data_IF_398006709317
#
_entry.id   IF_398006709317
#
_cell.length_a   1.000
_cell.length_b   1.000
_cell.length_c   1.000
_cell.angle_alpha   90.00
_cell.angle_beta   90.00
_cell.angle_gamma   90.00
#
_symmetry.space_group_name_H-M   'P 1'
#
loop_
_entity.id
_entity.type
_entity.pdbx_description
1 polymer ?
#
# COMPACT_ATOMS: atom_id res chain seq x y z
N UNK A 1 15.55 11.35 18.66
CA UNK A 1 15.76 12.39 17.41
C UNK A 1 17.10 12.37 16.69
N UNK A 2 18.35 12.57 17.82
CA UNK A 2 19.66 12.21 16.45
C UNK A 2 19.69 11.12 15.99
N UNK A 3 19.68 9.49 16.89
CA UNK A 3 19.68 8.60 16.00
C UNK A 3 18.89 8.49 15.00
N UNK A 4 17.98 8.53 14.59
CA UNK A 4 16.59 8.10 13.24
C UNK A 4 17.29 9.22 12.32
N UNK A 5 17.16 10.39 12.81
CA UNK A 5 18.52 11.59 12.10
C UNK A 5 19.83 10.91 11.08
N UNK A 6 20.44 10.51 11.88
CA UNK A 6 21.81 9.94 11.43
C UNK A 6 20.87 8.16 10.89
N UNK A 7 20.25 7.58 11.18
CA UNK A 7 20.16 6.24 10.35
C UNK A 7 19.61 6.92 8.86
N UNK A 8 18.60 7.92 8.70
CA UNK A 8 18.02 8.26 7.54
C UNK A 8 18.90 9.31 6.94
N UNK A 9 20.43 10.07 7.35
CA UNK A 9 21.04 9.99 6.46
C UNK A 9 21.79 9.15 5.86
N UNK A 10 22.00 7.72 6.88
CA UNK A 10 23.35 6.91 6.06
C UNK A 10 22.19 6.23 5.44
N UNK A 11 21.26 5.88 5.51
CA UNK A 11 19.72 5.44 4.04
C UNK A 11 20.07 6.19 2.95
N UNK A 12 20.16 7.49 3.11
CA UNK A 12 19.84 8.52 1.87
C UNK A 12 21.37 8.30 1.30
N UNK A 13 22.31 8.34 1.85
CA UNK A 13 24.23 8.11 1.55
C UNK A 13 23.76 6.51 0.75
N UNK A 14 23.86 5.50 1.21
CA UNK A 14 23.21 4.14 0.50
C UNK A 14 22.34 4.28 -0.13
N UNK A 15 21.00 4.75 -0.63
CA UNK A 15 20.34 4.60 -1.41
C UNK A 15 21.06 5.68 -2.80
N UNK A 16 21.47 6.83 -2.61
CA UNK A 16 22.22 7.66 -3.29
C UNK A 16 22.96 7.16 -4.05
N UNK A 17 24.29 6.24 -3.10
CA UNK A 17 25.19 5.62 -3.84
C UNK A 17 25.14 4.18 -4.55
N UNK A 18 23.26 3.42 -4.24
CA UNK A 18 22.97 2.79 -5.41
C UNK A 18 22.66 3.32 -6.78
N UNK A 19 21.81 4.34 -6.45
CA UNK A 19 21.32 4.96 -7.58
C UNK A 19 22.47 5.37 -8.71
N UNK A 20 23.45 6.00 -7.78
CA UNK A 20 24.68 6.63 -9.01
C UNK A 20 25.36 4.88 -9.19
N UNK A 21 25.05 3.83 -8.70
CA UNK A 21 26.40 3.11 -9.19
C UNK A 21 25.49 2.56 -10.36
N UNK A 22 23.92 2.32 -9.93
CA UNK A 22 22.97 1.59 -11.19
C UNK A 22 23.01 2.80 -12.20
N UNK A 23 22.83 3.71 -12.45
CA UNK A 23 22.56 4.83 -13.16
C UNK A 23 23.83 4.27 -14.43
N UNK A 24 25.38 4.70 -13.30
CA UNK A 24 26.34 4.65 -14.11
C UNK A 24 26.87 3.36 -14.85
N UNK A 25 26.44 2.31 -14.46
CA UNK A 25 26.56 0.49 -14.59
C UNK A 25 25.42 0.24 -16.42
N UNK A 26 23.94 1.25 -15.77
CA UNK A 26 23.21 0.36 -16.71
C UNK A 26 23.16 1.43 -17.47
N UNK A 27 23.58 2.69 -17.47
CA UNK A 27 23.16 3.62 -18.59
C UNK A 27 24.08 3.90 -19.26
N UNK A 28 24.02 3.76 -20.53
CA UNK A 28 25.48 4.54 -21.63
C UNK A 28 25.98 5.44 -20.97
N UNK A 29 27.02 5.38 -21.72
CA UNK A 29 27.24 6.90 -20.92
C UNK A 29 27.52 8.00 -22.33
N UNK A 30 26.58 7.65 -23.42
CA UNK A 30 26.44 8.69 -24.41
C UNK A 30 24.73 9.16 -24.02
N UNK A 31 23.90 8.38 -23.12
CA UNK A 31 22.94 9.27 -22.86
C UNK A 31 22.98 9.47 -21.25
N UNK A 32 24.10 9.13 -20.78
CA UNK A 32 24.30 9.74 -19.28
C UNK A 32 25.54 11.20 -19.15
N UNK A 33 24.61 11.78 -20.46
CA UNK A 33 25.60 13.15 -20.66
C UNK A 33 25.41 14.17 -19.62
N UNK A 34 26.05 15.03 -19.31
CA UNK A 34 26.02 16.29 -18.07
C UNK A 34 24.77 16.57 -17.85
N UNK A 35 24.00 16.49 -18.98
CA UNK A 35 22.47 16.92 -19.25
C UNK A 35 21.83 15.97 -18.85
N UNK A 36 21.65 14.30 -19.30
CA UNK A 36 21.09 13.61 -18.52
C UNK A 36 20.91 13.25 -17.40
N UNK A 37 22.34 13.40 -16.75
CA UNK A 37 22.49 12.98 -15.69
C UNK A 37 21.89 13.94 -14.50
N UNK A 38 22.24 15.43 -14.76
CA UNK A 38 21.78 16.61 -13.94
C UNK A 38 20.15 16.47 -14.04
N UNK A 39 19.31 16.14 -14.75
CA UNK A 39 18.26 15.93 -15.17
C UNK A 39 17.31 14.97 -13.92
N UNK A 40 18.05 13.84 -14.67
CA UNK A 40 17.78 12.24 -13.86
C UNK A 40 17.92 12.57 -12.08
N UNK A 41 19.25 13.61 -11.74
CA UNK A 41 19.77 14.26 -10.33
C UNK A 41 18.25 15.10 -9.98
N UNK A 42 18.49 15.98 -10.80
CA UNK A 42 16.75 17.18 -10.50
C UNK A 42 15.41 16.62 -10.07
N UNK A 43 15.60 15.52 -11.18
CA UNK A 43 13.73 15.23 -10.72
C UNK A 43 14.06 13.89 -9.29
N UNK A 44 15.04 13.66 -9.39
CA UNK A 44 15.03 12.70 -7.86
C UNK A 44 15.17 14.11 -6.77
N UNK A 45 16.00 14.81 -6.46
CA UNK A 45 15.72 15.90 -5.90
C UNK A 45 14.88 16.75 -5.68
N UNK A 46 14.21 17.07 -6.56
CA UNK A 46 12.76 17.25 -6.77
C UNK A 46 11.84 16.60 -6.30
N UNK A 47 11.56 14.96 -6.45
CA UNK A 47 10.77 14.44 -5.90
C UNK A 47 10.78 14.02 -4.56
N UNK A 48 11.78 14.31 -3.82
CA UNK A 48 11.79 14.87 -2.04
C UNK A 48 11.47 16.31 -1.71
N UNK A 49 11.34 17.17 -2.54
CA UNK A 49 10.87 18.57 -1.89
C UNK A 49 9.51 18.88 -2.24
N UNK A 50 8.63 18.36 -3.05
CA UNK A 50 7.54 18.48 -3.49
C UNK A 50 6.59 17.46 -4.28
N UNK A 51 6.54 16.05 -3.15
CA UNK A 51 5.86 14.64 -3.47
C UNK A 51 4.42 14.82 -4.07
N UNK A 52 3.70 16.19 -4.22
CA UNK A 52 2.08 16.21 -4.07
C UNK A 52 2.30 16.67 -6.09
N UNK A 53 2.94 17.29 -6.44
CA UNK A 53 2.91 17.06 -7.80
C UNK A 53 2.60 15.85 -8.75
N UNK A 54 1.77 15.74 -9.28
CA UNK A 54 1.28 14.59 -10.38
C UNK A 54 2.50 13.97 -11.26
N UNK A 55 3.44 14.53 -11.31
CA UNK A 55 5.07 14.50 -12.09
C UNK A 55 5.67 13.61 -11.57
N UNK A 56 5.62 13.77 -9.86
CA UNK A 56 6.88 13.21 -9.09
C UNK A 56 6.45 11.91 -8.55
N UNK A 57 5.29 11.74 -8.64
CA UNK A 57 4.82 10.28 -8.35
C UNK A 57 4.90 9.34 -9.51
N UNK A 58 4.63 9.57 -10.51
CA UNK A 58 5.44 8.68 -11.63
C UNK A 58 6.79 8.23 -12.07
N UNK A 59 7.55 9.68 -11.61
CA UNK A 59 9.05 9.64 -11.29
C UNK A 59 9.47 8.49 -10.42
N UNK A 60 8.69 8.34 -9.32
CA UNK A 60 9.27 7.54 -8.81
C UNK A 60 8.39 6.00 -8.99
N UNK A 61 7.92 5.64 -9.89
CA UNK A 61 7.69 4.64 -9.95
C UNK A 61 8.78 4.15 -11.22
N UNK A 62 9.29 5.31 -12.17
CA UNK A 62 9.93 4.78 -13.26
C UNK A 62 11.23 4.88 -12.52
N UNK A 63 11.95 5.02 -11.51
CA UNK A 63 13.16 5.17 -10.28
C UNK A 63 13.03 3.48 -10.00
N UNK A 64 12.07 3.14 -9.47
CA UNK A 64 11.61 1.78 -8.93
C UNK A 64 11.31 0.90 -9.59
N UNK A 65 11.38 0.79 -10.75
CA UNK A 65 11.11 -0.41 -12.01
C UNK A 65 12.21 -0.86 -12.14
N UNK A 66 13.85 -0.53 -12.42
CA UNK A 66 14.49 -1.44 -11.76
C UNK A 66 14.86 -2.32 -10.74
N UNK A 67 14.21 -1.87 -10.08
CA UNK A 67 13.99 -2.58 -8.70
C UNK A 67 13.39 -3.40 -8.55
N UNK A 68 12.46 -3.71 -8.99
CA UNK A 68 10.92 -4.40 -8.78
C UNK A 68 11.47 -6.21 -9.39
N UNK A 69 11.17 -6.82 -9.64
CA UNK A 69 11.66 -8.25 -10.09
C UNK A 69 11.16 -8.27 -11.61
N UNK A 70 10.07 -7.78 -12.09
CA UNK A 70 9.28 -7.34 -13.50
C UNK A 70 10.58 -6.43 -14.47
N UNK A 71 10.36 -5.18 -13.31
CA UNK A 71 11.31 -4.52 -14.31
C UNK A 71 12.72 -4.66 -14.52
N UNK A 72 13.51 -5.03 -13.24
CA UNK A 72 14.50 -5.50 -13.27
C UNK A 72 14.80 -6.52 -14.61
N UNK A 73 14.08 -7.47 -14.82
CA UNK A 73 14.19 -8.78 -15.92
C UNK A 73 13.58 -7.82 -17.31
N UNK A 74 12.60 -7.53 -17.45
CA UNK A 74 12.62 -6.45 -18.44
C UNK A 74 13.60 -5.83 -18.81
N UNK A 75 14.17 -4.74 -18.02
CA UNK A 75 15.60 -3.77 -18.46
C UNK A 75 16.63 -5.05 -19.24
N UNK A 76 17.06 -5.92 -17.97
CA UNK A 76 17.84 -7.24 -18.44
C UNK A 76 17.72 -7.33 -20.05
N UNK A 77 16.62 -7.75 -20.04
CA UNK A 77 16.02 -8.70 -21.74
C UNK A 77 16.43 -7.40 -22.48
N UNK A 78 16.04 -6.19 -22.35
CA UNK A 78 16.26 -5.05 -23.18
C UNK A 78 17.80 -4.78 -23.50
N UNK A 79 18.20 -4.64 -22.10
CA UNK A 79 19.83 -4.48 -22.36
C UNK A 79 20.99 -5.74 -23.60
N UNK A 80 19.93 -7.07 -23.33
CA UNK A 80 20.53 -8.40 -23.86
C UNK A 80 20.05 -8.66 -24.96
N UNK A 81 19.90 -7.18 -25.66
CA UNK A 81 19.15 -6.93 -27.25
C UNK A 81 19.86 -5.52 -27.69
N UNK A 82 20.67 -5.12 -26.92
CA UNK A 82 21.66 -3.79 -27.54
C UNK A 82 22.24 -3.58 -28.37
N UNK A 83 22.74 -4.73 -28.44
CA UNK A 83 23.92 -5.51 -29.75
C UNK A 83 23.18 -5.57 -31.09
N UNK A 84 21.59 -5.17 -30.75
CA UNK A 84 20.94 -6.42 -32.16
C UNK A 84 20.91 -8.13 -31.87
N UNK A 85 19.99 -8.40 -32.39
CA UNK A 85 18.98 -9.86 -32.26
C UNK A 85 20.57 -10.99 -32.82
N UNK A 86 21.38 -10.77 -33.63
CA UNK A 86 22.59 -11.19 -33.65
C UNK A 86 23.50 -11.59 -32.74
N UNK A 87 23.73 -10.60 -31.84
CA UNK A 87 24.45 -10.65 -30.54
C UNK A 87 23.89 -10.21 -29.62
N UNK A 88 22.76 -10.97 -28.69
CA UNK A 88 22.16 -11.39 -28.15
C UNK A 88 22.63 -11.32 -26.33
N UNK A 89 23.42 -10.85 -25.54
CA UNK A 89 24.13 -11.24 -24.64
C UNK A 89 23.49 -12.63 -23.54
N UNK A 90 23.66 -13.36 -24.33
CA UNK A 90 22.63 -14.70 -23.24
C UNK A 90 23.19 -14.90 -21.71
N UNK A 91 23.97 -14.28 -21.61
CA UNK A 91 23.97 -14.60 -19.63
C UNK A 91 23.17 -13.67 -19.08
N UNK A 92 22.44 -12.32 -19.70
CA UNK A 92 21.55 -11.60 -19.22
C UNK A 92 20.10 -11.68 -19.30
N UNK A 93 19.84 -12.65 -20.81
CA UNK A 93 18.31 -13.29 -20.75
C UNK A 93 18.50 -14.42 -19.50
N UNK A 94 19.55 -15.21 -19.25
CA UNK A 94 19.59 -15.99 -18.52
C UNK A 94 19.03 -15.54 -17.12
N UNK A 95 19.90 -14.19 -16.63
CA UNK A 95 19.66 -13.80 -15.50
C UNK A 95 17.99 -13.16 -15.35
N UNK A 96 17.97 -13.07 -16.14
CA UNK A 96 16.46 -11.90 -16.48
C UNK A 96 14.79 -13.42 -16.40
N UNK A 97 15.19 -14.31 -17.34
CA UNK A 97 14.63 -15.50 -17.05
C UNK A 97 14.47 -15.97 -15.83
N UNK A 98 15.50 -16.12 -14.57
CA UNK A 98 15.56 -17.01 -13.72
C UNK A 98 15.16 -15.79 -12.17
N UNK A 99 15.12 -13.72 -12.53
CA UNK A 99 14.32 -13.57 -11.90
C UNK A 99 12.84 -14.02 -12.04
N UNK A 100 12.32 -13.77 -13.48
CA UNK A 100 10.97 -14.14 -13.83
C UNK A 100 10.69 -15.30 -13.26
N UNK A 101 11.23 -16.87 -13.25
CA UNK A 101 11.16 -17.74 -13.04
C UNK A 101 10.88 -17.89 -11.19
N UNK A 102 12.07 -17.36 -10.97
CA UNK A 102 11.79 -17.32 -9.24
C UNK A 102 10.66 -16.69 -8.19
N UNK A 103 10.36 -15.27 -8.81
CA UNK A 103 9.96 -14.22 -8.56
C UNK A 103 7.88 -14.81 -8.99
N UNK A 104 8.09 -15.58 -10.20
CA UNK A 104 6.76 -16.48 -10.69
C UNK A 104 6.35 -17.65 -9.95
N UNK A 105 7.23 -17.90 -8.94
CA UNK A 105 6.85 -19.29 -7.83
C UNK A 105 5.96 -18.93 -7.16
N UNK A 106 5.15 -19.37 -7.08
CA UNK A 106 4.01 -19.30 -5.96
C UNK A 106 3.95 -19.38 -4.20
N UNK A 107 5.49 -20.19 -3.95
CA UNK A 107 5.68 -20.84 -2.71
C UNK A 107 6.65 -19.58 -2.45
N UNK A 108 7.58 -19.14 -3.37
CA UNK A 108 8.50 -17.82 -2.59
C UNK A 108 7.24 -17.01 -2.55
N UNK A 109 6.49 -16.56 -3.08
CA UNK A 109 5.65 -15.21 -3.85
C UNK A 109 4.85 -15.32 -1.99
N UNK A 110 4.15 -16.42 -1.37
CA UNK A 110 3.61 -16.34 -0.38
C UNK A 110 4.27 -16.30 1.05
N UNK A 111 5.57 -17.04 0.74
CA UNK A 111 6.48 -17.07 2.06
C UNK A 111 7.32 -15.28 2.44
N UNK A 112 7.10 -14.62 1.05
CA UNK A 112 7.65 -13.37 1.61
C UNK A 112 6.73 -12.48 1.83
N UNK A 113 5.44 -12.81 1.38
CA UNK A 113 3.84 -12.32 2.11
C UNK A 113 4.06 -12.53 3.53
N UNK A 114 3.72 -13.69 3.41
CA UNK A 114 2.90 -14.20 4.83
C UNK A 114 4.90 -13.54 6.46
N UNK A 115 5.98 -13.39 6.11
CA UNK A 115 7.05 -12.44 6.72
C UNK A 115 6.09 -10.77 7.26
N UNK A 116 6.00 -10.76 6.00
CA UNK A 116 5.46 -9.15 6.10
C UNK A 116 3.92 -8.91 6.86
N UNK A 117 2.80 -10.31 6.63
CA UNK A 117 1.56 -10.32 7.50
C UNK A 117 1.69 -10.87 8.73
N UNK A 118 2.65 -11.67 8.92
CA UNK A 118 3.25 -12.48 10.27
C UNK A 118 3.17 -11.12 11.09
N UNK A 119 4.27 -9.94 10.70
CA UNK A 119 4.22 -8.88 11.52
C UNK A 119 2.58 -7.84 12.36
N UNK A 120 1.72 -8.25 11.05
CA UNK A 120 0.46 -7.56 11.65
C UNK A 120 -0.14 -8.56 12.42
N UNK A 121 -0.40 -9.70 11.83
CA UNK A 121 -0.91 -10.70 13.15
C UNK A 121 -0.31 -10.89 13.94
N UNK A 122 0.86 -11.15 14.80
CA UNK A 122 1.77 -10.89 15.94
C UNK A 122 1.25 -9.75 16.56
N UNK A 123 0.73 -8.02 16.21
CA UNK A 123 0.41 -7.23 16.84
C UNK A 123 -1.08 -7.71 17.06
N UNK A 124 -1.88 -7.97 16.00
CA UNK A 124 -3.50 -8.78 16.43
C UNK A 124 -3.43 -9.64 17.80
N UNK A 125 -2.31 -10.56 17.41
CA UNK A 125 -2.35 -11.74 18.74
C UNK A 125 -1.84 -11.02 20.00
N UNK A 126 -0.74 -10.19 20.21
CA UNK A 126 0.17 -9.75 21.12
C UNK A 126 -1.05 -8.47 21.63
N UNK A 127 -2.06 -7.63 20.89
CA UNK A 127 -2.84 -7.07 21.34
C UNK A 127 -3.98 -7.64 22.57
N UNK A 128 -3.98 -8.69 21.74
CA UNK A 128 -5.14 -9.86 22.28
C UNK A 128 -4.56 -10.29 23.84
N UNK A 129 -3.42 -10.82 24.05
CA UNK A 129 -2.53 -11.51 25.07
C UNK A 129 -2.87 -9.90 26.59
N UNK A 130 -2.15 -9.05 25.62
CA UNK A 130 -2.58 -7.24 26.73
C UNK A 130 -3.71 -7.16 27.07
N UNK A 131 -4.54 -7.82 26.43
CA UNK A 131 -5.79 -7.91 26.81
C UNK A 131 -6.23 -8.52 27.68
N UNK A 132 -5.69 -9.22 28.00
CA UNK A 132 -6.22 -10.84 29.24
C UNK A 132 -6.39 -9.47 30.58
N UNK A 133 -5.25 -9.11 30.89
CA UNK A 133 -4.83 -8.73 32.36
C UNK A 133 -5.57 -7.21 32.60
N UNK A 134 -5.50 -6.61 32.00
CA UNK A 134 -5.42 -5.25 32.23
C UNK A 134 -7.21 -4.24 31.59
N UNK A 135 -7.13 -4.92 30.92
CA UNK A 135 -8.45 -4.45 30.16
C UNK A 135 -10.04 -5.32 30.35
N UNK A 136 -11.56 -4.79 30.34
CA UNK A 136 -12.93 -5.51 30.75
C UNK A 136 -12.68 -6.19 29.31
N UNK A 137 -12.96 -6.88 29.40
CA UNK A 137 -13.70 -8.45 28.40
C UNK A 137 -13.37 -7.97 26.89
N UNK A 138 -12.70 -8.39 26.42
CA UNK A 138 -12.72 -8.78 24.63
C UNK A 138 -13.75 -8.38 23.78
N UNK A 139 -14.47 -7.34 24.24
CA UNK A 139 -15.40 -6.50 23.35
C UNK A 139 -15.50 -4.91 23.38
N UNK A 140 -14.22 -4.43 23.88
CA UNK A 140 -14.23 -2.87 24.33
C UNK A 140 -12.69 -2.40 23.90
N UNK A 141 -12.66 -2.52 23.06
CA UNK A 141 -12.00 -1.39 22.15
C UNK A 141 -13.55 -0.58 22.06
N UNK A 142 -13.20 0.88 22.75
CA UNK A 142 -14.12 1.98 23.22
C UNK A 142 -15.20 1.80 21.73
N UNK A 143 -16.07 0.85 21.05
CA UNK A 143 -16.82 1.32 19.76
C UNK A 143 -17.51 2.32 19.80
N UNK A 144 -17.54 2.96 20.54
CA UNK A 144 -18.31 4.44 21.00
C UNK A 144 -17.26 4.94 20.24
N UNK A 145 -16.28 4.80 19.69
CA UNK A 145 -15.32 6.15 19.98
C UNK A 145 -14.99 6.15 18.63
N UNK A 146 -15.23 5.07 17.46
CA UNK A 146 -14.95 5.24 16.52
C UNK A 146 -15.78 6.18 15.37
N UNK A 147 -15.27 7.24 14.92
CA UNK A 147 -15.51 8.30 14.16
C UNK A 147 -15.92 7.96 12.51
N UNK A 148 -14.67 7.13 12.25
CA UNK A 148 -14.56 6.94 10.83
C UNK A 148 -14.14 5.68 10.73
N UNK A 149 -14.78 5.18 9.66
CA UNK A 149 -14.11 3.75 8.80
C UNK A 149 -13.08 4.40 7.40
N UNK A 150 -12.34 4.26 7.28
CA UNK A 150 -11.00 4.65 5.61
C UNK A 150 -10.85 3.65 5.21
N UNK A 151 -11.32 3.62 3.86
CA UNK A 151 -11.33 2.36 3.23
C UNK A 151 -9.94 2.47 2.35
N UNK A 152 -8.98 2.95 2.28
CA UNK A 152 -7.64 2.81 1.55
C UNK A 152 -7.22 2.12 0.41
N UNK A 153 -7.78 3.30 -0.78
CA UNK A 153 -7.16 3.00 -1.87
C UNK A 153 -5.75 2.63 -2.47
N UNK A 154 -4.66 1.86 -3.31
CA UNK A 154 -3.64 1.82 -3.88
C UNK A 154 -4.08 2.02 -5.05
N UNK A 155 -2.93 3.07 -5.73
CA UNK A 155 -2.17 2.85 -7.01
C UNK A 155 -2.96 1.95 -8.30
N UNK A 156 -2.72 0.72 -7.86
CA UNK A 156 -3.41 0.06 -8.61
C UNK A 156 -4.89 -0.66 -8.31
N UNK A 157 -5.57 -0.14 -8.09
CA UNK A 157 -6.98 -0.42 -7.44
C UNK A 157 -7.98 0.46 -8.73
N UNK A 158 -7.63 1.39 -9.41
CA UNK A 158 -8.80 1.86 -9.95
C UNK A 158 -7.18 1.67 -11.68
N UNK A 159 -7.04 1.05 -12.06
CA UNK A 159 -6.70 0.53 -13.42
C UNK A 159 -7.30 1.41 -14.10
N UNK A 160 -6.49 2.63 -14.87
CA UNK A 160 -6.58 3.34 -15.57
C UNK A 160 -6.59 2.59 -17.30
N UNK A 161 -7.71 2.01 -17.17
CA UNK A 161 -8.04 0.75 -18.48
C UNK A 161 -8.76 1.71 -19.56
N UNK A 162 -8.01 2.22 -20.35
CA UNK A 162 -8.79 2.92 -21.40
C UNK A 162 -9.57 1.83 -22.00
N UNK A 163 -10.85 2.83 -22.28
CA UNK A 163 -12.12 1.58 -22.29
C UNK A 163 -11.94 0.53 -23.69
N UNK A 164 -10.94 0.56 -24.56
CA UNK A 164 -10.20 -0.24 -25.53
C UNK A 164 -9.63 -1.38 -25.42
N UNK A 165 -10.03 -1.32 -24.53
CA UNK A 165 -8.94 -3.40 -24.34
C UNK A 165 -10.08 -4.13 -23.62
N UNK A 166 -10.68 -4.40 -24.69
CA UNK A 166 -11.67 -5.66 -24.30
C UNK A 166 -10.97 -7.10 -23.89
N UNK A 167 -10.63 -7.09 -22.38
CA UNK A 167 -10.50 -8.28 -21.65
C UNK A 167 -11.16 -8.81 -20.44
N UNK A 168 -12.96 -7.85 -20.78
CA UNK A 168 -13.70 -8.06 -19.27
C UNK A 168 -14.06 -9.30 -19.88
N UNK A 169 -13.78 -10.31 -18.74
CA UNK A 169 -14.99 -11.77 -18.32
C UNK A 169 -15.66 -11.24 -17.50
N UNK A 170 -15.72 -9.99 -16.44
CA UNK A 170 -16.73 -9.21 -16.11
C UNK A 170 -17.11 -8.13 -16.31
N UNK A 171 -18.07 -8.03 -17.45
CA UNK A 171 -19.06 -7.28 -17.73
C UNK A 171 -20.28 -6.34 -16.84
N UNK A 172 -19.31 -5.50 -15.66
CA UNK A 172 -20.10 -4.92 -15.07
C UNK A 172 -19.69 -4.54 -13.55
N UNK A 173 -18.42 -4.49 -13.45
CA UNK A 173 -17.18 -4.20 -12.41
C UNK A 173 -16.35 -2.85 -12.52
N UNK A 174 -16.46 -2.04 -12.19
CA UNK A 174 -15.95 -1.07 -12.92
C UNK A 174 -14.92 -0.68 -11.56
N UNK A 175 -14.46 -1.72 -11.31
CA UNK A 175 -13.20 -1.96 -9.72
C UNK A 175 -12.03 -2.96 -9.74
N UNK A 176 -11.21 -3.11 -9.80
CA UNK A 176 -10.13 -4.09 -9.32
C UNK A 176 -11.08 -4.69 -8.22
N UNK A 177 -10.69 -6.42 -8.56
CA UNK A 177 -11.69 -6.84 -7.52
C UNK A 177 -11.16 -6.84 -6.07
N UNK A 178 -9.60 -6.55 -5.75
CA UNK A 178 -9.22 -5.90 -4.73
C UNK A 178 -9.75 -4.86 -3.78
N UNK A 179 -9.88 -4.03 -4.67
CA UNK A 179 -10.92 -2.69 -4.07
C UNK A 179 -12.46 -2.62 -3.58
N UNK A 180 -12.98 -4.05 -4.66
CA UNK A 180 -14.27 -4.32 -4.38
C UNK A 180 -14.43 -4.78 -2.87
N UNK A 181 -13.32 -6.27 -2.84
CA UNK A 181 -13.31 -6.39 -1.20
C UNK A 181 -12.91 -5.87 -0.42
N UNK A 182 -12.18 -4.57 -0.22
CA UNK A 182 -12.38 -3.72 0.80
C UNK A 182 -13.46 -3.03 0.88
N UNK A 183 -14.00 -2.40 -0.01
CA UNK A 183 -14.85 -1.96 -0.01
C UNK A 183 -16.51 -2.64 1.20
N UNK A 184 -16.43 -3.77 0.18
CA UNK A 184 -17.31 -4.95 1.11
C UNK A 184 -16.76 -5.22 2.54
N UNK A 185 -15.60 -4.72 2.80
CA UNK A 185 -14.97 -5.35 4.06
C UNK A 185 -15.60 -3.70 5.43
N UNK A 186 -15.09 -2.76 4.51
CA UNK A 186 -15.75 -1.88 5.19
C UNK A 186 -17.29 -1.12 5.51
N UNK A 187 -18.43 -1.88 4.29
CA UNK A 187 -19.56 -1.63 4.36
C UNK A 187 -19.85 -2.82 5.53
N UNK A 188 -19.55 -3.91 5.66
CA UNK A 188 -19.66 -5.12 6.53
C UNK A 188 -19.04 -4.44 7.98
N UNK A 189 -17.97 -4.10 8.16
CA UNK A 189 -17.93 -3.34 9.39
C UNK A 189 -18.68 -2.35 9.84
N UNK A 190 -19.16 -1.20 9.16
CA UNK A 190 -19.94 -0.06 8.91
C UNK A 190 -21.17 -0.72 9.45
N UNK A 191 -22.06 -1.92 9.20
CA UNK A 191 -22.89 -2.65 9.81
C UNK A 191 -23.44 -2.88 11.23
N UNK A 192 -21.94 -3.93 11.43
CA UNK A 192 -21.87 -4.49 12.70
C UNK A 192 -21.48 -3.16 13.66
N UNK A 193 -20.46 -2.49 13.60
CA UNK A 193 -21.08 -1.09 14.32
C UNK A 193 -21.92 -0.19 14.41
N UNK A 194 -23.22 0.30 13.37
CA UNK A 194 -24.42 0.22 13.50
C UNK A 194 -25.42 -0.46 14.70
N UNK A 195 -25.33 -2.14 14.49
CA UNK A 195 -25.69 -2.83 15.48
C UNK A 195 -25.25 -2.60 16.62
N UNK A 196 -24.20 -1.89 17.38
CA UNK A 196 -24.26 -1.53 18.43
C UNK A 196 -24.33 0.05 18.96
N UNK A 197 -25.22 0.36 17.79
CA UNK A 197 -25.59 1.91 18.17
C UNK A 197 -24.57 3.00 17.34
N UNK A 198 -23.42 2.57 16.61
CA UNK A 198 -22.39 3.18 16.56
C UNK A 198 -22.14 3.56 15.12
N UNK A 199 -22.29 5.17 14.14
CA UNK A 199 -22.47 4.99 13.16
C UNK A 199 -21.56 6.59 12.49
N UNK A 200 -20.23 5.41 12.06
CA UNK A 200 -19.45 6.62 11.60
C UNK A 200 -19.13 6.57 10.46
N UNK A 201 -18.27 7.58 9.84
CA UNK A 201 -18.30 8.18 9.01
C UNK A 201 -17.33 7.18 8.07
N UNK A 202 -17.79 6.47 6.58
CA UNK A 202 -16.82 5.87 5.81
C UNK A 202 -16.46 6.52 4.74
N UNK A 203 -15.44 6.49 4.55
CA UNK A 203 -13.97 7.54 3.57
C UNK A 203 -13.56 6.58 3.14
N UNK A 204 -13.20 6.94 2.13
CA UNK A 204 -12.50 5.94 1.01
C UNK A 204 -12.08 7.11 0.25
N UNK A 205 -10.21 6.96 0.85
CA UNK A 205 -9.50 7.63 -0.06
C UNK A 205 -9.21 6.86 -1.42
N UNK A 206 -9.30 7.67 -2.17
CA UNK A 206 -9.37 7.11 -3.72
C UNK A 206 -7.96 7.60 -4.93
N UNK A 207 -7.31 8.70 -3.93
CA UNK A 207 -6.48 9.29 -4.57
C UNK A 207 -7.14 10.37 -5.75
N UNK A 208 -6.16 10.89 -6.63
CA UNK A 208 -6.83 11.70 -8.24
C UNK A 208 -6.98 10.82 -9.28
N UNK A 209 -8.41 10.84 -9.17
CA UNK A 209 -8.64 9.81 -10.90
C UNK A 209 -8.31 11.14 -11.79
N UNK A 210 -7.29 10.20 -12.39
CA UNK A 210 -6.93 10.86 -13.56
C UNK A 210 -8.38 10.82 -14.29
N UNK A 211 -8.74 12.01 -15.31
CA UNK A 211 -9.80 11.74 -16.46
C UNK A 211 -10.24 13.50 -16.06
N UNK A 212 -11.19 13.74 -17.00
CA UNK A 212 -11.92 15.06 -16.84
C UNK A 212 -12.76 14.98 -15.82
N UNK A 213 -13.49 16.13 -15.51
CA UNK A 213 -13.89 16.05 -14.17
C UNK A 213 -15.19 15.68 -14.27
N UNK A 214 -16.09 14.85 -15.50
CA UNK A 214 -17.11 14.51 -15.55
C UNK A 214 -16.88 12.50 -15.19
N UNK A 215 -15.61 12.24 -15.88
CA UNK A 215 -15.01 10.86 -15.30
C UNK A 215 -14.70 10.62 -13.76
N UNK A 216 -14.24 11.95 -12.99
CA UNK A 216 -14.05 11.71 -11.84
C UNK A 216 -15.18 11.23 -11.14
N UNK A 217 -16.42 12.43 -11.39
CA UNK A 217 -17.54 12.46 -10.63
C UNK A 217 -18.20 11.04 -10.99
N UNK A 218 -18.19 10.30 -11.83
CA UNK A 218 -18.69 9.24 -12.29
C UNK A 218 -17.82 7.71 -11.47
N UNK A 219 -16.70 8.34 -11.75
CA UNK A 219 -15.98 7.37 -10.42
C UNK A 219 -16.41 7.00 -9.33
N UNK A 220 -16.29 8.71 -8.36
CA UNK A 220 -16.88 8.59 -7.14
C UNK A 220 -18.08 8.32 -6.61
N UNK A 221 -18.93 8.58 -7.70
CA UNK A 221 -20.56 8.04 -7.98
C UNK A 221 -20.45 6.59 -7.67
N UNK A 222 -19.46 5.74 -8.43
CA UNK A 222 -19.50 4.45 -8.40
C UNK A 222 -19.06 3.40 -7.13
N UNK A 223 -17.79 4.40 -6.47
CA UNK A 223 -17.65 4.29 -4.91
C UNK A 223 -19.04 4.47 -4.49
N UNK A 224 -19.53 5.44 -4.40
CA UNK A 224 -20.59 5.68 -3.28
C UNK A 224 -22.24 4.73 -3.38
N UNK A 225 -22.19 4.14 -4.47
CA UNK A 225 -23.03 3.35 -4.62
C UNK A 225 -22.93 1.70 -4.40
N UNK A 226 -21.08 1.51 -4.94
CA UNK A 226 -21.17 0.14 -3.99
C UNK A 226 -20.33 -0.16 -2.68
N UNK A 227 -20.65 1.02 -2.15
CA UNK A 227 -21.19 1.27 -0.20
C UNK A 227 -22.30 1.08 0.20
N UNK A 228 -23.21 1.84 -1.09
CA UNK A 228 -24.68 2.30 -0.69
C UNK A 228 -25.17 0.75 -0.15
N UNK A 229 -25.14 -0.13 -1.95
CA UNK A 229 -25.33 -1.68 -1.76
C UNK A 229 -24.83 -2.39 -0.98
N UNK A 230 -23.71 -2.04 -0.26
CA UNK A 230 -23.14 -2.77 1.14
C UNK A 230 -24.43 -2.31 2.59
N UNK A 231 -25.26 -0.98 2.40
CA UNK A 231 -25.76 -0.79 2.99
C UNK A 231 -25.27 0.19 4.09
N UNK A 232 -24.10 1.21 3.71
CA UNK A 232 -24.20 2.42 4.37
C UNK A 232 -24.79 3.32 3.74
N UNK A 233 -25.45 4.36 4.75
CA UNK A 233 -26.16 5.62 4.49
C UNK A 233 -25.37 6.81 3.70
N UNK A 234 -25.68 7.13 2.40
CA UNK A 234 -25.21 7.99 1.39
C UNK A 234 -24.76 9.06 2.33
N UNK A 235 -25.72 9.77 3.17
CA UNK A 235 -24.67 10.67 4.06
C UNK A 235 -23.54 10.74 5.01
N UNK A 236 -23.75 9.09 5.05
CA UNK A 236 -21.69 8.50 5.98
C UNK A 236 -21.10 8.43 5.02
N UNK A 237 -20.96 8.61 3.31
CA UNK A 237 -20.08 8.13 2.38
C UNK A 237 -19.46 9.21 2.11
N UNK A 238 -18.11 9.36 2.68
CA UNK A 238 -17.23 10.35 1.97
C UNK A 238 -16.03 9.91 0.49
N UNK A 239 -16.29 10.32 -0.03
CA UNK A 239 -15.21 10.12 -1.14
C UNK A 239 -14.19 11.20 -1.32
N UNK A 240 -12.96 10.98 -0.95
CA UNK A 240 -11.62 11.85 -1.14
C UNK A 240 -10.75 11.20 -2.29
N UNK A 241 -10.49 12.35 -3.12
CA UNK A 241 -9.72 12.28 -4.48
C UNK A 241 -8.91 13.16 -4.84
N UNK A 242 -8.31 13.84 -3.69
CA UNK A 242 -7.27 14.57 -3.46
C UNK A 242 -5.88 14.85 -3.20
N UNK A 243 -5.85 13.23 -2.61
CA UNK A 243 -4.85 12.87 -1.94
C UNK A 243 -3.84 11.90 -2.61
N UNK A 244 -2.55 12.45 -3.71
CA UNK A 244 -1.75 11.01 -4.65
C UNK A 244 -1.64 10.27 -3.75
N UNK A 245 -1.33 10.56 -2.23
CA UNK A 245 -0.65 9.47 -1.94
C UNK A 245 -1.01 9.17 -0.38
N UNK A 246 -0.69 8.41 0.52
CA UNK A 246 -1.24 7.98 1.47
C UNK A 246 -1.24 8.67 2.42
N UNK A 247 -0.15 9.62 2.89
CA UNK A 247 0.03 10.81 4.23
C UNK A 247 -0.77 11.67 3.86
N UNK A 248 -0.70 12.65 2.43
CA UNK A 248 -2.29 13.28 2.09
C UNK A 248 -3.22 12.95 2.26
N UNK A 249 -3.78 11.08 2.21
CA UNK A 249 -4.97 10.83 2.43
C UNK A 249 -5.39 11.09 4.19
N UNK A 250 -4.03 10.73 5.08
CA UNK A 250 -4.14 11.21 6.30
C UNK A 250 -4.86 12.45 6.89
N UNK A 251 -3.93 13.25 6.21
CA UNK A 251 -4.13 14.77 6.59
C UNK A 251 -5.50 15.18 5.66
N UNK A 252 -5.67 14.68 4.83
CA UNK A 252 -7.24 15.04 4.37
C UNK A 252 -8.21 14.59 5.36
N UNK A 253 -8.41 13.05 5.67
CA UNK A 253 -8.93 12.49 6.62
C UNK A 253 -8.99 13.86 8.01
N UNK A 254 -7.65 13.72 8.59
CA UNK A 254 -7.96 14.28 9.97
C UNK A 254 -8.61 15.95 9.78
N UNK A 255 -8.07 16.40 8.99
CA UNK A 255 -8.83 18.02 8.35
C UNK A 255 -10.42 17.50 8.66
N UNK A 256 -10.62 17.36 7.32
CA UNK A 256 -12.45 16.77 7.38
C UNK A 256 -12.88 16.01 8.55
N UNK A 257 -12.21 15.35 9.80
CA UNK A 257 -12.67 15.09 11.22
C UNK A 257 -12.55 15.57 12.24
N UNK A 258 -11.54 17.00 12.07
CA UNK A 258 -11.37 18.20 12.75
C UNK A 258 -13.03 19.13 12.50
N UNK A 259 -13.04 18.99 11.04
CA UNK A 259 -14.17 20.28 10.71
C UNK A 259 -15.35 19.70 11.26
N UNK A 260 -15.75 18.30 10.95
CA UNK A 260 -16.99 18.03 11.90
C UNK A 260 -16.93 17.91 13.10
N UNK A 261 -16.11 18.31 13.84
CA UNK A 261 -16.00 18.36 15.57
C UNK A 261 -15.85 17.09 15.65
N UNK A 262 -15.15 15.72 14.80
CA UNK A 262 -15.61 14.86 15.64
C UNK A 262 -13.68 14.14 16.40
N UNK A 263 -12.94 14.98 15.91
CA UNK A 263 -11.70 14.56 16.58
C UNK A 263 -12.08 15.19 18.21
N UNK A 264 -11.75 14.06 18.79
CA UNK A 264 -11.36 14.92 20.71
C UNK A 264 -9.99 15.59 20.56
N UNK A 265 -10.11 16.22 21.38
CA UNK A 265 -9.04 17.41 21.63
C UNK A 265 -7.26 16.60 22.29
N UNK A 266 -6.61 16.77 22.35
CA UNK A 266 -4.90 16.23 22.51
C UNK A 266 -4.73 16.08 23.81
N UNK A 267 -5.32 16.77 24.92
CA UNK A 267 -5.74 16.63 26.09
C UNK A 267 -6.60 15.69 26.64
N UNK A 268 -7.24 14.92 25.82
CA UNK A 268 -8.43 14.16 25.98
C UNK A 268 -7.53 12.78 25.89
N UNK A 269 -7.74 11.93 27.30
CA UNK A 269 -7.19 10.94 27.65
C UNK A 269 -7.60 9.67 26.99
N UNK A 270 -6.28 9.06 26.41
CA UNK A 270 -6.25 7.80 25.22
C UNK A 270 -7.07 7.19 25.60
N UNK A 271 -7.84 6.42 26.15
CA UNK A 271 -9.11 5.59 26.36
C UNK A 271 -10.54 6.53 26.39
N UNK A 272 -10.52 7.67 25.73
CA UNK A 272 -11.44 8.43 25.36
C UNK A 272 -11.81 9.63 23.93
N UNK A 273 -10.06 9.06 23.29
CA UNK A 273 -9.84 9.98 21.71
C UNK A 273 -10.66 9.21 21.09
N UNK A 274 -10.90 9.70 20.11
CA UNK A 274 -12.10 9.57 18.77
C UNK A 274 -10.45 8.44 18.40
N UNK A 275 -11.62 7.24 17.77
CA UNK A 275 -10.45 6.02 16.66
C UNK A 275 -10.93 6.44 15.27
N UNK A 276 -10.34 6.18 14.34
CA UNK A 276 -10.42 5.47 12.87
C UNK A 276 -10.23 4.31 12.61
N UNK A 277 -11.18 3.39 11.84
CA UNK A 277 -10.83 2.31 11.66
C UNK A 277 -10.33 2.32 9.90
N UNK A 278 -8.59 1.71 9.97
CA UNK A 278 -8.32 1.56 9.01
C UNK A 278 -8.34 -0.01 8.10
N UNK A 279 -9.44 0.63 6.99
CA UNK A 279 -9.50 -1.05 5.99
C UNK A 279 -8.09 -0.53 5.02
N UNK A 280 -7.63 -1.94 5.13
CA UNK A 280 -6.44 -1.05 3.81
C UNK A 280 -5.64 -3.25 3.76
N UNK A 281 -4.97 -3.41 2.52
CA UNK A 281 -4.28 -4.84 2.69
C UNK A 281 -3.61 -4.65 3.30
N UNK A 282 -3.36 -6.05 3.89
CA UNK A 282 -2.91 -6.51 5.40
C UNK A 282 -1.11 -6.46 4.59
N UNK A 283 -0.56 -6.30 3.62
CA UNK A 283 0.35 -5.73 2.93
C UNK A 283 0.88 -4.31 3.48
N UNK A 284 0.20 -3.56 2.80
CA UNK A 284 0.01 -2.36 3.18
C UNK A 284 -0.12 -1.46 4.05
N UNK A 285 -0.85 -2.57 5.65
CA UNK A 285 -1.53 -1.67 6.30
C UNK A 285 -0.39 -1.57 7.66
N UNK A 286 0.89 -1.85 7.73
CA UNK A 286 2.15 -1.49 8.58
C UNK A 286 2.27 0.33 7.75
N UNK A 287 2.09 0.57 6.52
CA UNK A 287 2.84 1.59 6.20
C UNK A 287 1.02 2.32 6.45
N UNK A 288 0.26 1.99 6.24
CA UNK A 288 -1.22 3.03 6.88
C UNK A 288 -0.98 3.52 8.38
N UNK A 289 -1.42 2.68 9.54
CA UNK A 289 -1.57 3.16 10.43
C UNK A 289 -0.77 3.97 10.76
N UNK A 290 0.54 3.41 10.61
CA UNK A 290 1.84 4.14 11.11
C UNK A 290 1.97 5.84 10.61
N UNK A 291 1.27 5.82 9.03
CA UNK A 291 1.23 6.92 8.67
C UNK A 291 0.03 8.08 9.37
N UNK A 292 -0.96 7.50 9.06
CA UNK A 292 -2.10 7.95 9.79
C UNK A 292 -1.84 8.32 11.38
N UNK A 293 -1.12 7.67 11.98
CA UNK A 293 -0.77 7.90 13.78
C UNK A 293 0.34 9.42 13.81
N UNK A 294 1.14 9.49 12.89
CA UNK A 294 2.32 10.59 12.68
C UNK A 294 1.42 11.81 12.46
N UNK A 295 0.59 11.33 11.83
CA UNK A 295 -0.38 12.54 11.44
C UNK A 295 -1.46 13.39 12.58
N UNK A 296 -1.72 12.54 13.57
CA UNK A 296 -2.35 12.74 15.33
C UNK A 296 -3.26 11.77 14.93
N UNK A 297 -3.57 10.73 14.00
CA UNK A 297 -5.39 10.01 14.11
C UNK A 297 -4.86 8.89 15.07
N UNK A 298 -5.49 8.57 16.16
CA UNK A 298 -5.61 7.14 16.99
C UNK A 298 -6.14 5.89 16.00
N UNK A 299 -5.46 4.95 15.30
CA UNK A 299 -5.86 3.98 14.68
C UNK A 299 -6.15 3.12 14.89
N UNK A 300 -7.41 2.31 14.51
CA UNK A 300 -7.65 0.68 14.69
C UNK A 300 -7.31 0.01 13.25
N UNK A 301 -6.36 -0.78 12.85
CA UNK A 301 -6.06 -1.78 11.71
C UNK A 301 -7.47 -2.70 11.86
N UNK A 302 -8.00 -2.85 10.74
CA UNK A 302 -8.53 -3.81 9.80
C UNK A 302 -8.18 -4.24 8.28
N UNK A 303 -7.17 -5.16 8.22
CA UNK A 303 -6.20 -5.37 7.21
C UNK A 303 -7.15 -6.29 6.36
N UNK A 304 -7.13 -6.33 5.06
CA UNK A 304 -7.98 -7.23 4.10
C UNK A 304 -6.83 -8.03 3.26
N UNK A 305 -7.46 -9.02 2.61
CA UNK A 305 -6.28 -9.79 1.32
C UNK A 305 -5.01 -9.50 2.25
N UNK A 306 -5.57 -11.07 3.20
CA UNK A 306 -4.44 -12.00 3.29
C UNK A 306 -4.11 -13.00 2.80
N UNK A 307 -2.73 -12.77 1.97
CA UNK A 307 -2.23 -14.03 0.81
C UNK A 307 -1.01 -15.05 1.46
N UNK A 308 -1.23 -15.15 2.58
CA UNK A 308 0.37 -15.72 3.57
C UNK A 308 -0.28 -16.44 3.58
N UNK A 309 -2.26 -16.87 4.34
CA UNK A 309 -2.56 -17.65 5.06
C UNK A 309 -3.67 -18.66 4.34
N UNK A 310 -2.78 -19.28 3.55
CA UNK A 310 -3.52 -20.73 2.98
C UNK A 310 -2.55 -21.49 3.91
N UNK A 311 -3.22 -22.84 4.82
CA UNK A 311 -2.73 -23.59 5.48
C UNK A 311 -3.19 -24.99 4.34
N UNK A 312 -2.04 -25.43 3.52
CA UNK A 312 -1.92 -26.66 2.86
C UNK A 312 -2.91 -27.46 4.06
N UNK A 313 -4.40 -27.56 3.43
CA UNK A 313 -5.21 -28.55 3.64
C UNK A 313 -5.06 -29.89 3.72
N UNK A 314 -4.05 -30.26 4.43
CA UNK A 314 -3.40 -31.50 3.82
C UNK A 314 -1.66 -32.06 4.06
N UNK A 315 -1.61 -33.03 4.37
CA UNK A 315 -0.08 -33.86 4.04
C UNK A 315 0.09 -34.05 2.59
N UNK A 316 -0.06 -33.29 2.10
CA UNK A 316 -0.14 -33.23 0.31
C UNK A 316 0.81 -32.89 -0.60
N UNK A 317 1.86 -33.58 -0.20
CA UNK A 317 3.32 -33.28 -0.79
C UNK A 317 2.99 -33.05 -2.37
N UNK A 318 1.93 -33.53 -3.18
CA UNK A 318 1.61 -33.31 -4.78
C UNK A 318 1.24 -31.83 -4.53
N UNK A 319 0.47 -30.68 -3.49
CA UNK A 319 0.05 -29.97 -3.53
C UNK A 319 1.16 -28.98 -3.40
N UNK A 320 1.97 -29.26 -2.69
CA UNK A 320 3.08 -28.41 -2.67
C UNK A 320 4.41 -28.66 -3.62
N UNK A 321 4.51 -29.06 -4.57
CA UNK A 321 4.99 -29.69 -5.89
C UNK A 321 4.14 -28.70 -6.71
N UNK A 322 3.28 -28.51 -7.21
CA UNK A 322 2.25 -27.72 -7.84
C UNK A 322 2.15 -26.65 -7.45
N UNK A 323 2.95 -26.10 -6.48
CA UNK A 323 3.12 -24.54 -6.16
C UNK A 323 4.61 -24.01 -6.18
N UNK A 324 5.29 -24.92 -7.02
CA UNK A 324 6.61 -24.68 -7.97
C UNK A 324 6.60 -24.33 -8.72
N UNK A 325 5.09 -24.26 -9.75
CA UNK A 325 5.05 -24.33 -10.89
C UNK A 325 4.91 -22.59 -11.00
N UNK A 326 5.28 -21.85 -12.21
CA UNK A 326 5.52 -20.61 -12.49
C UNK A 326 4.38 -20.29 -12.76
N UNK A 327 3.53 -18.66 -12.13
CA UNK A 327 2.27 -17.89 -12.34
C UNK A 327 2.35 -16.84 -12.21
N UNK A 328 1.30 -15.77 -12.97
CA UNK A 328 1.60 -14.90 -12.99
C UNK A 328 0.64 -14.08 -11.44
N UNK A 329 0.00 -14.68 -11.49
CA UNK A 329 -0.40 -14.77 -10.06
C UNK A 329 0.77 -14.24 -8.77
N UNK A 330 1.54 -15.56 -8.55
CA UNK A 330 2.40 -15.36 -8.06
C UNK A 330 3.96 -13.86 -8.35
N UNK A 331 3.92 -13.98 -9.63
CA UNK A 331 4.66 -12.53 -9.91
C UNK A 331 3.94 -11.49 -9.66
N UNK A 332 2.70 -11.34 -10.07
CA UNK A 332 2.37 -10.12 -9.02
C UNK A 332 2.38 -10.04 -7.74
N UNK A 333 1.81 -10.96 -6.84
CA UNK A 333 2.46 -10.58 -5.98
C UNK A 333 3.65 -10.61 -5.33
N UNK A 334 4.88 -11.16 -5.96
CA UNK A 334 6.04 -10.75 -5.60
C UNK A 334 6.31 -9.47 -5.69
N UNK A 335 5.91 -8.86 -6.92
CA UNK A 335 5.69 -7.35 -7.68
C UNK A 335 5.38 -6.72 -6.40
N UNK A 336 4.21 -6.67 -6.10
CA UNK A 336 3.49 -5.74 -5.21
C UNK A 336 4.41 -5.97 -3.73
N UNK A 337 5.08 -6.82 -3.07
CA UNK A 337 5.56 -7.40 -2.28
C UNK A 337 6.78 -6.12 -1.99
N UNK A 338 7.52 -6.15 -3.11
CA UNK A 338 8.71 -5.46 -3.57
C UNK A 338 8.53 -3.60 -4.16
N UNK A 339 7.07 -3.52 -4.23
CA UNK A 339 6.61 -2.02 -4.70
C UNK A 339 6.29 -1.54 -3.27
N UNK A 340 5.68 -2.42 -2.10
CA UNK A 340 5.30 -1.85 -0.78
C UNK A 340 7.05 -1.70 -0.40
N UNK A 341 7.41 -2.19 -0.42
CA UNK A 341 9.05 -2.18 0.83
C UNK A 341 9.57 -0.99 0.30
N UNK A 342 9.74 -0.81 -1.30
CA UNK A 342 10.54 0.39 -2.32
C UNK A 342 9.54 1.42 -0.96
N UNK A 343 8.38 1.52 -1.01
CA UNK A 343 7.71 2.76 -1.37
C UNK A 343 7.23 2.79 0.26
N UNK A 344 7.75 2.27 1.17
CA UNK A 344 7.70 2.05 2.69
C UNK A 344 9.23 2.95 2.81
N UNK A 345 10.20 2.37 2.61
CA UNK A 345 11.52 2.98 2.54
C UNK A 345 11.40 4.27 2.16
N UNK A 346 10.56 4.57 1.03
CA UNK A 346 10.37 6.39 0.46
C UNK A 346 10.07 6.80 1.54
N UNK A 347 8.90 6.38 2.69
CA UNK A 347 7.80 6.97 3.04
C UNK A 347 8.85 7.54 4.41
N UNK A 348 9.53 6.47 5.22
CA UNK A 348 10.65 6.84 6.05
C UNK A 348 11.56 7.57 5.91
N UNK A 349 12.39 7.74 4.80
CA UNK A 349 13.31 8.51 4.10
C UNK A 349 12.24 10.07 3.66
N UNK A 350 11.49 10.32 4.09
CA UNK A 350 10.64 11.54 4.03
C UNK A 350 10.46 11.91 5.12
N UNK A 351 10.14 10.79 6.03
CA UNK A 351 9.93 11.14 7.54
C UNK A 351 8.00 11.05 7.60
N UNK A 352 7.88 10.82 6.66
CA UNK A 352 6.35 10.35 6.81
C UNK A 352 6.12 8.91 7.84
N UNK A 353 7.09 7.88 8.12
CA UNK A 353 7.16 6.80 8.54
C UNK A 353 7.89 7.00 9.91
N UNK A 354 7.46 6.54 11.37
CA UNK A 354 8.60 6.55 12.52
C UNK A 354 9.80 5.74 11.75
N UNK A 355 10.56 5.44 13.18
CA UNK A 355 12.06 4.63 12.72
C UNK A 355 11.69 3.15 12.65
N UNK A 356 11.90 2.32 11.78
CA UNK A 356 11.70 0.78 11.65
C UNK A 356 12.00 0.40 13.01
N UNK A 357 12.60 0.83 14.05
CA UNK A 357 12.64 0.13 15.06
C UNK A 357 11.26 0.11 16.39
N UNK A 358 10.29 0.68 16.07
CA UNK A 358 9.15 1.07 16.37
C UNK A 358 8.46 -0.11 15.73
N UNK A 359 7.86 -1.07 16.71
CA UNK A 359 7.29 -2.10 16.81
C UNK A 359 5.63 -1.91 17.03
N UNK A 360 5.12 -2.25 15.99
CA UNK A 360 4.04 -2.06 15.69
C UNK A 360 2.86 -2.17 15.90
N UNK A 361 3.15 -3.11 16.94
CA UNK A 361 2.38 -3.88 18.61
C UNK A 361 2.09 -2.69 19.11
N UNK A 362 3.16 -1.42 19.91
CA UNK A 362 2.95 -0.52 20.48
C UNK A 362 2.60 0.55 20.13
N UNK A 363 2.07 1.12 18.50
CA UNK A 363 1.55 2.14 18.69
C UNK A 363 -0.34 1.97 17.89
N UNK A 364 -0.68 0.74 17.00
CA UNK A 364 -1.91 0.34 16.71
C UNK A 364 -2.63 -0.56 17.09
N UNK A 365 -3.64 0.08 17.40
CA UNK A 365 -4.80 -0.63 18.10
C UNK A 365 -5.44 -1.53 16.76
N UNK A 366 -6.04 -2.51 17.40
CA UNK A 366 -7.08 -3.76 16.10
C UNK A 366 -8.01 -4.25 16.58
N UNK A 367 -9.25 -4.12 15.69
CA UNK A 367 -10.30 -4.37 16.15
C UNK A 367 -10.63 -6.38 15.58
N UNK A 368 -11.23 -6.85 16.06
CA UNK A 368 -11.46 -8.15 15.71
C UNK A 368 -13.20 -8.40 15.53
N UNK A 369 -13.48 -8.94 14.23
CA UNK A 369 -14.92 -9.02 13.44
C UNK A 369 -15.75 -10.19 14.54
#
# INVERSE_FOLDING_TARGET
MLLVLLTRILVWAAVGLLIWYVLLKFIPRNFLTWFGGAIILALIVLSFIDPNDQTIGAIWQVISLPLTPLGAAVLLLVFSLSEGLKKVKGRQVAIALSILLLSSIPLLARTLVAQAEQAVEEAYNAQRELCTDICPAVGDVPVSQVAAIVAVSEPMDAPNIPDDFPSQIDEGNSFAPELTSRLNSAASLHRSLRNQGINPLVIVTAGPVAGSEEEQQQKSQALRQQLANGGVPADRIVVEDTGMDMHRGAETVRDLLDERGLLTDDDTPERERTRVVLVAPALSMRRAALTYEETGLEVVAWPTNLYGYTEPTGDDTLAQLADLIPSVEALRLTTRYWEELLTSIYYFLRGWLPPFNVRWETVVETYQP
#
